data_IF_220488746973
#
_entry.id   IF_220488746973
#
_cell.length_a   1.000
_cell.length_b   1.000
_cell.length_c   1.000
_cell.angle_alpha   90.00
_cell.angle_beta   90.00
_cell.angle_gamma   90.00
#
_symmetry.space_group_name_H-M   'P 1'
#
loop_
_entity.id
_entity.type
_entity.pdbx_description
1 polymer ?
#
# COMPACT_ATOMS: atom_id res chain seq x y z
N UNK A 1 28.21 9.50 1.84
CA UNK A 1 28.37 7.88 1.87
C UNK A 1 27.19 7.34 1.99
N UNK A 2 26.60 7.22 3.29
CA UNK A 2 25.86 6.97 3.90
C UNK A 2 24.24 7.24 3.57
N UNK A 3 23.70 8.35 3.30
CA UNK A 3 22.88 8.96 2.20
C UNK A 3 22.58 8.55 1.16
N UNK A 4 23.74 8.45 0.01
CA UNK A 4 23.85 7.87 -0.90
C UNK A 4 23.17 6.30 -1.07
N UNK A 5 24.00 5.34 -0.63
CA UNK A 5 23.13 4.09 0.03
C UNK A 5 21.89 4.14 0.30
N UNK A 6 21.74 4.59 0.95
CA UNK A 6 19.83 4.90 1.71
C UNK A 6 19.10 5.20 0.88
N UNK A 7 19.40 6.55 -0.07
CA UNK A 7 18.40 6.40 -0.93
C UNK A 7 18.64 6.18 -2.26
N UNK A 8 19.38 5.44 -2.70
CA UNK A 8 19.75 4.18 -3.54
C UNK A 8 18.64 3.00 -3.47
N UNK A 9 18.72 2.38 -2.11
CA UNK A 9 18.00 1.30 -1.82
C UNK A 9 16.49 1.38 -1.63
N UNK A 10 16.18 2.58 -1.05
CA UNK A 10 15.38 3.58 -1.07
C UNK A 10 14.12 3.40 -2.22
N UNK A 11 15.19 4.13 -3.53
CA UNK A 11 14.90 4.42 -4.75
C UNK A 11 13.89 2.84 -5.30
N UNK A 12 15.20 2.15 -4.89
CA UNK A 12 15.14 0.56 -5.69
C UNK A 12 13.69 0.01 -5.14
N UNK A 13 13.35 -0.49 -3.70
CA UNK A 13 12.55 -0.66 -3.20
C UNK A 13 11.23 -0.02 -3.63
N UNK A 14 11.30 1.47 -3.91
CA UNK A 14 9.88 2.40 -4.16
C UNK A 14 9.56 2.03 -5.75
N UNK A 15 10.48 1.53 -6.24
CA UNK A 15 10.57 1.42 -7.99
C UNK A 15 9.92 0.36 -8.10
N UNK A 16 10.06 -1.12 -7.44
CA UNK A 16 9.62 -2.25 -7.09
C UNK A 16 8.39 -2.24 -7.28
N UNK A 17 7.66 -1.25 -5.35
CA UNK A 17 6.53 -1.59 -5.05
C UNK A 17 5.38 -1.09 -6.10
N UNK A 18 5.74 0.21 -7.13
CA UNK A 18 4.96 0.74 -7.48
C UNK A 18 4.80 -0.01 -8.72
N UNK A 19 5.90 -0.60 -9.52
CA UNK A 19 5.81 -1.69 -10.81
C UNK A 19 4.95 -2.52 -10.64
N UNK A 20 4.96 -3.21 -9.18
CA UNK A 20 3.85 -4.57 -9.05
C UNK A 20 2.74 -4.40 -8.55
N UNK A 21 2.27 -3.03 -8.82
CA UNK A 21 0.70 -2.59 -7.90
C UNK A 21 0.13 -2.77 -9.03
N UNK A 22 0.40 -2.44 -10.07
CA UNK A 22 -0.67 -2.39 -11.37
C UNK A 22 -0.69 -4.15 -12.05
N UNK A 23 0.35 -4.93 -12.42
CA UNK A 23 -0.14 -6.33 -12.55
C UNK A 23 -0.47 -6.87 -11.08
N UNK A 24 -0.32 -7.09 -9.83
CA UNK A 24 -0.90 -7.52 -8.89
C UNK A 24 -2.04 -7.24 -9.02
N UNK A 25 -2.68 -5.83 -9.27
CA UNK A 25 -4.05 -5.53 -9.30
C UNK A 25 -5.15 -6.20 -10.61
N UNK A 26 -4.18 -5.80 -11.50
CA UNK A 26 -5.06 -6.86 -12.71
C UNK A 26 -5.27 -8.09 -12.36
N UNK A 27 -4.17 -8.77 -11.54
CA UNK A 27 -4.16 -9.85 -11.49
C UNK A 27 -5.73 -10.85 -10.64
N UNK A 28 -5.69 -9.43 -9.20
CA UNK A 28 -7.06 -9.81 -8.68
C UNK A 28 -8.29 -9.05 -9.65
N UNK A 29 -8.10 -8.30 -10.19
CA UNK A 29 -9.22 -8.12 -11.01
C UNK A 29 -10.02 -9.76 -11.99
N UNK A 30 -8.73 -10.03 -12.90
CA UNK A 30 -9.40 -11.30 -13.23
C UNK A 30 -9.71 -12.53 -12.27
N UNK A 31 -9.15 -12.54 -11.49
CA UNK A 31 -9.83 -13.52 -10.56
C UNK A 31 -11.22 -12.86 -10.06
N UNK A 32 -11.42 -12.28 -10.40
CA UNK A 32 -12.78 -11.56 -9.99
C UNK A 32 -13.55 -11.74 -10.62
N UNK A 33 -13.40 -11.41 -11.56
CA UNK A 33 -14.08 -11.51 -13.27
C UNK A 33 -14.32 -12.72 -13.50
N UNK A 34 -13.44 -14.08 -13.46
CA UNK A 34 -13.49 -15.58 -13.48
C UNK A 34 -14.58 -15.91 -12.62
N UNK A 35 -14.47 -15.20 -11.24
CA UNK A 35 -16.07 -15.38 -10.13
C UNK A 35 -16.90 -15.22 -10.61
N UNK A 36 -17.40 -14.10 -10.80
CA UNK A 36 -18.55 -13.40 -10.93
C UNK A 36 -19.19 -13.34 -12.22
N UNK A 37 -18.34 -13.75 -13.08
CA UNK A 37 -18.56 -13.82 -14.79
C UNK A 37 -18.91 -12.51 -15.42
N UNK A 38 -18.49 -11.29 -14.63
CA UNK A 38 -18.98 -9.81 -15.29
C UNK A 38 -17.67 -9.42 -14.97
N UNK A 39 -17.59 -7.84 -15.78
CA UNK A 39 -16.37 -7.31 -16.32
C UNK A 39 -16.74 -5.95 -15.36
N UNK A 40 -16.08 -5.53 -14.64
CA UNK A 40 -16.72 -4.74 -13.92
C UNK A 40 -15.96 -3.74 -13.12
N UNK A 41 -14.59 -3.52 -14.12
CA UNK A 41 -12.96 -2.66 -13.56
C UNK A 41 -12.95 -1.64 -13.10
N UNK A 42 -14.07 -0.84 -13.81
CA UNK A 42 -14.58 0.13 -12.85
C UNK A 42 -14.89 0.54 -11.87
N UNK A 43 -15.82 -0.55 -11.16
CA UNK A 43 -16.51 -0.15 -9.45
C UNK A 43 -15.11 -1.05 -8.86
N UNK A 44 -14.62 -1.80 -9.46
CA UNK A 44 -13.47 -2.46 -8.41
C UNK A 44 -12.39 -1.18 -8.13
N UNK A 45 -11.68 -0.94 -9.09
CA UNK A 45 -11.10 0.61 -9.37
C UNK A 45 -11.32 1.61 -8.49
N UNK A 46 -12.72 1.77 -8.32
CA UNK A 46 -13.48 2.51 -7.30
C UNK A 46 -14.03 2.59 -6.20
N UNK A 47 -13.77 1.40 -5.43
CA UNK A 47 -13.67 0.90 -4.16
C UNK A 47 -12.37 0.66 -3.75
N UNK A 48 -11.25 0.36 -4.25
CA UNK A 48 -9.70 0.69 -4.20
C UNK A 48 -9.73 2.42 -3.85
N UNK A 49 -10.20 2.92 -4.90
CA UNK A 49 -9.74 4.43 -4.66
C UNK A 49 -11.04 5.51 -3.49
N UNK A 50 -11.64 4.76 -3.26
CA UNK A 50 -12.69 5.19 -1.70
C UNK A 50 -11.74 4.53 -0.77
N UNK A 51 -10.94 3.30 -0.46
CA UNK A 51 -9.96 3.06 0.35
C UNK A 51 -8.91 3.73 0.17
N UNK A 52 -7.97 4.28 -0.46
CA UNK A 52 -6.97 4.96 -0.65
C UNK A 52 -7.28 6.34 0.08
N UNK A 53 -8.11 7.19 -0.17
CA UNK A 53 -9.15 8.34 0.82
C UNK A 53 -8.82 8.08 2.02
N UNK A 54 -9.27 7.10 2.62
CA UNK A 54 -9.57 6.91 4.27
C UNK A 54 -8.06 6.92 4.48
N UNK A 55 -6.81 6.21 3.64
CA UNK A 55 -5.54 6.66 4.65
C UNK A 55 -5.09 7.53 4.89
N UNK A 56 -5.87 9.11 3.98
CA UNK A 56 -5.25 10.63 4.61
C UNK A 56 -6.28 10.60 5.48
N UNK A 57 -7.34 10.04 5.91
CA UNK A 57 -8.31 10.08 7.79
C UNK A 57 -7.08 9.59 8.56
N UNK A 58 -6.44 8.29 7.89
CA UNK A 58 -5.86 7.03 9.23
C UNK A 58 -4.42 8.18 9.30
N UNK A 59 -3.65 9.06 8.12
CA UNK A 59 -2.93 9.91 8.63
C UNK A 59 -2.68 11.04 9.59
N UNK A 60 -4.05 11.68 9.19
CA UNK A 60 -4.65 12.88 10.17
C UNK A 60 -4.42 12.30 11.35
N UNK A 61 -5.43 11.28 11.98
CA UNK A 61 -4.89 10.34 13.20
C UNK A 61 -4.02 10.49 13.55
N UNK A 62 -2.75 9.60 13.11
CA UNK A 62 -1.43 9.24 13.18
C UNK A 62 -0.92 10.72 13.83
N UNK A 63 -0.74 11.55 13.02
CA UNK A 63 -0.71 13.04 13.35
C UNK A 63 -0.89 13.54 14.85
N UNK A 64 -2.24 13.29 15.23
CA UNK A 64 -2.54 14.17 15.94
C UNK A 64 -2.32 12.89 17.04
N UNK A 65 -2.64 12.14 17.06
CA UNK A 65 -1.44 10.88 18.16
C UNK A 65 0.12 11.48 18.85
N UNK A 66 0.72 11.46 17.56
CA UNK A 66 1.63 12.04 18.34
C UNK A 66 2.60 13.11 18.15
N UNK A 67 1.68 14.32 17.70
CA UNK A 67 1.52 15.60 18.08
C UNK A 67 0.84 15.77 19.92
N UNK A 68 0.05 15.34 19.93
CA UNK A 68 -0.36 15.32 21.54
C UNK A 68 1.38 14.33 22.26
N UNK A 69 1.56 13.60 22.09
CA UNK A 69 2.35 12.45 22.31
C UNK A 69 3.59 13.33 22.84
N UNK A 70 3.85 14.38 21.92
CA UNK A 70 4.96 14.68 21.99
C UNK A 70 5.22 16.32 22.10
N UNK A 71 4.18 16.76 22.53
CA UNK A 71 3.73 18.36 23.05
C UNK A 71 4.30 18.92 22.16
N UNK A 72 4.04 18.82 20.62
CA UNK A 72 4.39 19.63 19.45
C UNK A 72 3.44 21.07 19.45
N UNK A 73 4.61 21.59 19.55
CA UNK A 73 4.10 23.27 19.45
C UNK A 73 4.77 23.84 18.19
N UNK A 74 4.38 24.82 16.90
CA UNK A 74 5.14 25.17 16.39
C UNK A 74 6.44 26.06 16.73
N UNK A 75 6.30 27.00 17.63
CA UNK A 75 6.51 27.90 17.94
C UNK A 75 7.98 27.55 18.69
N UNK A 76 7.87 26.53 19.28
CA UNK A 76 8.73 25.71 20.34
C UNK A 76 9.20 24.46 20.10
N UNK A 77 9.73 24.15 19.10
CA UNK A 77 10.27 22.91 18.48
C UNK A 77 11.32 22.17 19.60
N UNK A 78 10.88 21.46 20.37
CA UNK A 78 11.73 20.49 21.37
C UNK A 78 12.47 18.90 20.73
N UNK A 79 13.08 18.73 21.71
CA UNK A 79 13.89 17.20 21.15
C UNK A 79 12.45 16.39 21.02
N UNK A 80 11.60 16.32 21.89
CA UNK A 80 10.40 15.69 21.68
C UNK A 80 9.55 15.81 20.63
N UNK A 81 9.16 16.98 19.91
CA UNK A 81 8.94 17.15 19.01
C UNK A 81 9.51 16.76 17.30
N UNK A 82 10.93 17.00 17.49
CA UNK A 82 11.43 16.53 16.21
C UNK A 82 11.88 14.66 16.81
N UNK A 83 11.47 14.36 17.32
CA UNK A 83 11.46 12.30 17.71
C UNK A 83 10.14 12.85 16.92
N UNK A 84 8.70 13.22 17.11
CA UNK A 84 7.83 12.81 16.59
C UNK A 84 7.87 12.99 15.39
N UNK A 85 8.54 13.99 14.91
CA UNK A 85 8.42 14.31 13.05
C UNK A 85 9.37 12.97 12.59
N UNK A 86 10.70 12.57 13.28
CA UNK A 86 11.13 11.91 12.84
C UNK A 86 10.09 10.25 13.11
N UNK A 87 9.15 10.01 13.84
CA UNK A 87 8.61 9.07 14.07
C UNK A 87 7.70 8.81 12.63
N UNK A 88 6.59 9.99 12.33
CA UNK A 88 5.84 10.15 10.83
C UNK A 88 6.94 10.05 9.42
N UNK A 89 8.10 10.08 9.54
CA UNK A 89 9.21 10.30 8.48
C UNK A 89 9.34 8.81 8.33
N UNK A 90 9.44 7.81 9.38
CA UNK A 90 10.30 6.72 9.36
C UNK A 90 9.52 5.48 9.60
N UNK A 91 9.64 5.04 10.95
CA UNK A 91 9.14 4.37 11.91
C UNK A 91 7.77 3.88 11.65
N UNK A 92 6.52 4.66 11.66
CA UNK A 92 5.24 5.13 11.71
C UNK A 92 4.71 4.27 10.23
N UNK A 93 5.37 5.06 9.16
CA UNK A 93 5.13 4.48 7.50
C UNK A 93 5.66 2.88 7.86
N UNK A 94 6.75 2.66 8.11
CA UNK A 94 7.80 1.35 7.98
C UNK A 94 6.73 0.10 8.86
N UNK A 95 5.95 0.44 9.61
CA UNK A 95 4.98 -0.49 9.91
C UNK A 95 3.75 -1.23 9.59
N UNK A 96 3.32 0.57 8.60
CA UNK A 96 2.16 -0.18 8.21
C UNK A 96 2.65 -0.92 6.83
N UNK A 97 3.95 -0.32 6.49
CA UNK A 97 4.24 -1.50 5.06
C UNK A 97 4.25 -2.74 5.72
N UNK A 98 5.11 -2.90 6.55
CA UNK A 98 5.40 -4.07 7.10
C UNK A 98 4.21 -4.95 7.24
N UNK A 99 3.32 -4.71 8.32
CA UNK A 99 2.19 -5.25 8.34
C UNK A 99 1.24 -5.42 7.35
N UNK A 100 1.26 -4.07 6.82
CA UNK A 100 1.02 -4.92 4.79
C UNK A 100 1.02 -5.91 4.10
N UNK A 101 2.41 -5.79 4.27
CA UNK A 101 3.33 -7.20 3.50
C UNK A 101 3.36 -7.90 3.94
N UNK A 102 3.23 -8.32 5.35
CA UNK A 102 2.63 -9.64 6.39
C UNK A 102 1.41 -10.68 6.19
N UNK A 103 0.26 -9.39 5.99
CA UNK A 103 -0.92 -9.37 5.50
C UNK A 103 -1.29 -10.05 4.69
N UNK A 104 -0.63 -9.50 3.55
CA UNK A 104 -0.45 -9.69 1.65
C UNK A 104 0.21 -11.42 1.86
N UNK A 105 1.42 -11.41 1.99
CA UNK A 105 1.97 -12.75 2.59
C UNK A 105 1.13 -13.70 2.63
N UNK A 106 0.35 -13.56 3.98
CA UNK A 106 -0.59 -14.41 4.67
C UNK A 106 -1.69 -14.90 3.70
N UNK A 107 -2.53 -13.94 3.53
CA UNK A 107 -4.06 -13.73 2.72
C UNK A 107 -3.93 -13.97 0.71
N UNK A 108 -2.82 -13.62 0.68
CA UNK A 108 -2.47 -13.65 -0.77
C UNK A 108 -2.59 -14.94 -1.42
N UNK A 109 -3.78 -15.72 -2.25
CA UNK A 109 -3.80 -17.26 -2.64
C UNK A 109 -3.98 -17.22 -4.28
N UNK A 110 -3.61 -16.07 -4.88
CA UNK A 110 -3.30 -15.90 -6.36
C UNK A 110 -1.77 -16.26 -6.73
N UNK A 111 -1.49 -17.69 -6.70
CA UNK A 111 -0.72 -18.44 -7.66
C UNK A 111 -0.24 -18.69 -8.58
N UNK A 112 0.85 -18.92 -9.06
CA UNK A 112 1.45 -18.79 -10.56
C UNK A 112 0.11 -19.31 -10.98
N UNK A 113 0.10 -20.42 -10.71
CA UNK A 113 -1.22 -21.37 -11.08
C UNK A 113 -2.34 -21.27 -11.65
N UNK A 114 -3.09 -20.50 -10.27
CA UNK A 114 -4.25 -20.01 -10.01
C UNK A 114 -4.33 -18.58 -10.97
N UNK A 115 -3.76 -17.83 -11.36
CA UNK A 115 -3.28 -16.65 -12.36
C UNK A 115 -3.39 -17.49 -13.48
N UNK A 116 -2.59 -18.48 -14.00
CA UNK A 116 -2.28 -18.83 -15.42
C UNK A 116 -3.92 -19.26 -15.57
N UNK A 117 -4.51 -19.95 -14.63
CA UNK A 117 -5.94 -20.81 -15.13
C UNK A 117 -7.09 -19.71 -15.08
N UNK A 118 -6.70 -18.72 -14.21
CA UNK A 118 -7.83 -17.38 -14.80
C UNK A 118 -7.81 -17.12 -15.81
N UNK A 119 -6.08 -16.75 -16.50
CA UNK A 119 -5.70 -15.92 -17.84
C UNK A 119 -6.53 -17.33 -18.82
N UNK A 120 -6.51 -18.62 -18.78
CA UNK A 120 -7.40 -19.57 -19.39
C UNK A 120 -8.81 -19.41 -19.48
N UNK A 121 -9.11 -19.20 -18.37
CA UNK A 121 -10.58 -19.07 -18.29
C UNK A 121 -11.42 -18.11 -19.10
N UNK A 122 -10.28 -16.85 -18.38
CA UNK A 122 -10.80 -15.24 -19.38
C UNK A 122 -10.77 -15.63 -20.94
N UNK A 123 -9.63 -16.27 -22.05
CA UNK A 123 -9.92 -16.42 -22.82
C UNK A 123 -10.94 -16.99 -23.58
N UNK A 124 -11.45 -17.84 -22.72
CA UNK A 124 -12.28 -18.85 -22.93
C UNK A 124 -14.15 -17.92 -23.26
N UNK A 125 -14.47 -17.13 -22.23
CA UNK A 125 -15.21 -15.89 -21.82
C UNK A 125 -15.81 -14.90 -22.84
N UNK A 126 -17.00 -14.98 -23.55
CA UNK A 126 -17.07 -13.56 -24.22
C UNK A 126 -17.87 -12.66 -23.65
N UNK A 127 -16.82 -11.60 -22.79
CA UNK A 127 -17.16 -10.78 -21.92
C UNK A 127 -15.96 -9.90 -21.90
#
# INVERSE_FOLDING_TARGET
>A
TAYIIGMTLWGLAFGGFWTFMSPAMADVIDSLVVTVKRRDDGVVLGIRAFFMRLCYASQALVFFVVHELTHFDPEHITQAAKFGIRLHMGLIPALFFLTGGLLFWSKNDLTVAKVSENRRLLSQMDI
#
